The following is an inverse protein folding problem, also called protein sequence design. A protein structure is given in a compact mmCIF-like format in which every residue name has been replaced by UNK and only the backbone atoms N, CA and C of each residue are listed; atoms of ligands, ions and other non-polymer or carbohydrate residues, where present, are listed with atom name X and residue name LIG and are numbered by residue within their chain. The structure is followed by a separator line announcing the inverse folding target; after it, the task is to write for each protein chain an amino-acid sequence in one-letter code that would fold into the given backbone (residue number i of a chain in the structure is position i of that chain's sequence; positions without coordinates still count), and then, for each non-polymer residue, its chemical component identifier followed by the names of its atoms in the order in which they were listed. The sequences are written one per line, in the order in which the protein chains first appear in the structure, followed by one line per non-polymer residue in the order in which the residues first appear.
data_IF_788325398201
#
_entry.id   IF_788325398201
#
_cell.length_a   1.000
_cell.length_b   1.000
_cell.length_c   1.000
_cell.angle_alpha   90.00
_cell.angle_beta   90.00
_cell.angle_gamma   90.00
#
_symmetry.space_group_name_H-M   'P 1'
#
loop_
_entity.id
_entity.type
_entity.pdbx_description
1 polymer ?
#
# COMPACT_ATOMS: atom_id res chain seq x y z
N UNK A 1 5.01 13.78 0.10
CA UNK A 1 3.59 14.28 0.47
C UNK A 1 2.56 13.23 0.87
N UNK A 2 2.36 12.66 1.90
CA UNK A 2 1.27 11.86 2.38
C UNK A 2 0.31 12.55 2.09
N UNK A 3 -0.42 11.55 1.13
CA UNK A 3 -2.03 12.43 0.81
C UNK A 3 -2.65 11.17 0.71
N UNK A 4 -3.50 10.88 1.43
CA UNK A 4 -5.00 10.13 1.14
C UNK A 4 -5.83 10.73 -0.22
N UNK A 5 -5.70 10.50 -0.99
CA UNK A 5 -6.99 10.97 -2.47
C UNK A 5 -8.20 10.55 -2.14
N UNK A 6 -8.91 11.35 -2.08
CA UNK A 6 -10.66 11.65 -1.53
C UNK A 6 -11.62 10.78 -2.78
N UNK A 7 -10.83 11.00 -3.62
CA UNK A 7 -11.59 10.08 -4.82
C UNK A 7 -11.02 8.57 -4.89
N UNK A 8 -10.46 8.50 -4.01
CA UNK A 8 -9.88 6.63 -4.22
C UNK A 8 -11.53 5.72 -3.36
N UNK A 9 -11.20 4.77 -3.88
CA UNK A 9 -12.89 3.74 -2.68
C UNK A 9 -11.08 3.31 -1.64
N UNK A 10 -11.49 3.95 -0.14
CA UNK A 10 -10.67 3.04 0.53
C UNK A 10 -11.32 2.08 1.02
N UNK A 11 -10.75 1.09 1.71
CA UNK A 11 -11.29 0.01 2.75
C UNK A 11 -10.45 -0.68 3.59
N UNK A 12 -10.73 -1.49 4.69
CA UNK A 12 -10.17 -2.21 5.43
C UNK A 12 -10.68 -3.55 4.99
N UNK A 13 -11.49 -3.78 4.13
CA UNK A 13 -11.25 -5.33 3.93
C UNK A 13 -11.93 -5.06 2.50
N UNK A 14 -10.87 -4.63 1.17
CA UNK A 14 -10.96 -4.35 0.22
C UNK A 14 -11.62 -4.97 -1.12
N UNK A 15 -13.07 -4.85 -1.30
CA UNK A 15 -13.57 -5.40 -2.73
C UNK A 15 -12.67 -5.22 -3.82
N UNK A 16 -13.44 -5.50 -5.19
CA UNK A 16 -12.69 -5.14 -6.18
C UNK A 16 -12.00 -3.96 -7.31
N UNK A 17 -12.79 -3.24 -6.37
CA UNK A 17 -12.28 -1.85 -7.03
C UNK A 17 -11.92 -0.97 -5.71
N UNK A 18 -11.37 -1.57 -4.81
CA UNK A 18 -11.63 -0.55 -3.51
C UNK A 18 -9.68 -0.49 -3.13
N UNK A 19 -9.04 0.10 -2.84
CA UNK A 19 -7.75 0.16 -2.27
C UNK A 19 -7.87 -0.44 -0.67
N UNK A 20 -6.47 -0.88 -0.22
CA UNK A 20 -6.43 -1.51 1.25
C UNK A 20 -5.79 0.04 1.97
N UNK A 21 -6.99 0.75 2.72
CA UNK A 21 -6.22 2.19 3.76
C UNK A 21 -4.91 1.18 4.38
N UNK A 22 -5.13 0.42 5.18
CA UNK A 22 -3.81 -0.04 6.04
C UNK A 22 -2.66 -0.12 4.68
N UNK A 23 -2.46 -0.71 4.06
CA UNK A 23 -1.61 -1.11 3.36
C UNK A 23 -0.65 0.26 2.77
N UNK A 24 -1.36 1.34 2.34
CA UNK A 24 -1.15 2.49 2.14
C UNK A 24 -0.32 3.26 2.75
N UNK A 25 -1.63 3.75 4.12
CA UNK A 25 -1.30 3.86 5.43
C UNK A 25 0.46 3.60 5.97
N UNK A 26 0.37 2.30 6.18
CA UNK A 26 1.58 2.02 6.33
C UNK A 26 3.18 1.79 5.49
N UNK A 27 2.78 2.35 4.19
CA UNK A 27 3.66 2.10 2.84
C UNK A 27 4.15 4.23 3.45
N UNK A 28 2.84 4.95 3.69
CA UNK A 28 3.33 6.26 3.64
C UNK A 28 4.07 6.24 5.04
N UNK A 29 3.71 5.74 6.08
CA UNK A 29 4.65 6.03 7.50
C UNK A 29 6.21 5.48 7.49
N UNK A 30 6.35 4.39 6.08
CA UNK A 30 7.08 4.05 5.76
C UNK A 30 8.19 4.96 5.11
N UNK A 31 7.42 5.63 4.13
CA UNK A 31 7.78 6.86 3.36
C UNK A 31 8.77 8.05 4.54
N UNK A 32 7.73 8.40 5.90
CA UNK A 32 7.63 9.26 7.10
C UNK A 32 8.91 8.68 7.82
N UNK A 33 9.50 7.57 7.93
CA UNK A 33 10.77 7.29 8.42
C UNK A 33 11.95 6.85 7.27
N UNK A 34 11.62 7.23 6.24
CA UNK A 34 12.81 7.00 5.14
C UNK A 34 13.31 5.50 4.81
N UNK A 35 12.17 4.62 4.76
CA UNK A 35 12.39 3.29 4.07
C UNK A 35 12.44 3.73 3.01
N UNK A 36 13.26 2.57 2.01
CA UNK A 36 13.59 2.82 0.73
C UNK A 36 12.85 1.89 0.20
N UNK A 37 12.34 2.33 -1.06
CA UNK A 37 11.61 1.60 -1.47
C UNK A 37 11.98 0.25 -2.22
N UNK A 38 10.82 -0.37 -2.29
CA UNK A 38 11.08 -2.08 -3.25
C UNK A 38 10.97 -1.86 -4.86
N UNK A 39 12.19 -2.22 -5.62
CA UNK A 39 11.73 -2.20 -7.17
C UNK A 39 11.47 -3.21 -7.47
N UNK A 40 11.94 -4.14 -6.85
CA UNK A 40 12.19 -5.53 -7.53
C UNK A 40 10.76 -7.10 -6.85
N UNK A 41 10.24 -6.29 -5.85
CA UNK A 41 9.31 -7.03 -5.06
C UNK A 41 7.86 -6.71 -5.07
N UNK A 42 6.85 -6.62 -5.77
CA UNK A 42 5.66 -6.53 -6.10
C UNK A 42 5.03 -6.53 -4.68
N UNK A 43 5.39 -7.37 -3.99
CA UNK A 43 4.57 -7.63 -2.95
C UNK A 43 5.25 -6.94 -1.47
N UNK A 44 6.10 -6.45 -1.73
CA UNK A 44 6.59 -5.47 -0.19
C UNK A 44 5.64 -4.03 -0.39
N UNK A 45 6.03 -3.75 1.16
CA UNK A 45 4.56 -2.66 1.72
C UNK A 45 5.53 -1.78 0.99
N UNK A 46 6.78 -1.35 1.22
CA UNK A 46 7.39 -0.36 0.28
C UNK A 46 7.49 -0.33 -1.34
N UNK A 47 6.78 -1.14 -1.83
CA UNK A 47 6.64 -1.25 -3.38
C UNK A 47 5.60 0.19 -3.96
N UNK A 48 6.15 0.99 -5.12
CA UNK A 48 5.60 2.28 -5.23
C UNK A 48 4.04 2.05 -5.97
N UNK A 49 3.69 0.63 -6.21
CA UNK A 49 2.05 0.59 -6.46
C UNK A 49 1.25 -0.34 -5.71
N UNK A 50 0.09 0.34 -5.66
CA UNK A 50 -0.85 -0.03 -5.37
C UNK A 50 -1.78 -0.64 -6.25
N UNK A 51 -2.50 -1.85 -6.08
CA UNK A 51 -3.97 -2.81 -6.87
C UNK A 51 -4.89 -2.84 -6.16
N UNK A 52 -6.19 -2.34 -6.33
CA UNK A 52 -7.00 -2.77 -6.06
C UNK A 52 -7.30 -4.36 -5.68
N UNK A 53 -8.28 -4.76 -4.55
CA UNK A 53 -7.91 -6.04 -3.61
C UNK A 53 -7.18 -6.16 -3.07
N UNK A 54 -5.97 -5.75 -3.64
CA UNK A 54 -4.77 -6.45 -2.42
C UNK A 54 -4.43 -5.76 -1.52
N UNK A 55 -4.41 -6.56 -0.50
CA UNK A 55 -3.67 -6.61 0.88
C UNK A 55 -2.20 -6.78 0.79
N UNK A 56 -1.21 -5.77 1.35
CA UNK A 56 0.26 -5.66 1.69
C UNK A 56 0.33 -5.40 3.13
N UNK A 57 -0.43 -6.38 4.11
CA UNK A 57 -0.66 -6.15 5.25
C UNK A 57 0.99 -7.26 5.85
N UNK A 58 1.35 -8.26 5.11
CA UNK A 58 2.69 -8.39 5.46
C UNK A 58 3.80 -8.06 4.69
N UNK A 59 4.77 -7.61 5.41
CA UNK A 59 5.35 -6.49 4.77
C UNK A 59 6.71 -6.80 4.00
N UNK A 60 6.88 -8.10 3.61
CA UNK A 60 7.64 -8.62 2.08
C UNK A 60 6.63 -10.06 1.76
N UNK A 61 5.34 -9.77 1.65
CA UNK A 61 4.84 -10.83 0.55
C UNK A 61 5.66 -11.27 -0.45
N UNK A 62 5.37 -12.81 -0.91
CA UNK A 62 5.74 -13.11 -2.45
C UNK A 62 4.57 -13.24 -2.91
N UNK A 63 3.81 -12.18 -3.33
CA UNK A 63 2.57 -12.11 -3.87
C UNK A 63 3.13 -12.27 -5.57
#
# INVERSE_FOLDING_TARGET
MQHFDAHETWSSNPGPVELDLQSDAVHEIGNLLRLGRSEDHPGAIMYPYFEHAIKKRNLQDQL
#
